data_IF_393125678609
#
_entry.id   IF_393125678609
#
_cell.length_a   1.000
_cell.length_b   1.000
_cell.length_c   1.000
_cell.angle_alpha   90.00
_cell.angle_beta   90.00
_cell.angle_gamma   90.00
#
_symmetry.space_group_name_H-M   'P 1'
#
loop_
_entity.id
_entity.type
_entity.pdbx_description
1 polymer ?
#
# COMPACT_ATOMS: atom_id res chain seq x y z
N UNK A 1 -9.00 8.24 -16.41
CA UNK A 1 -9.51 8.07 -15.21
C UNK A 1 -9.17 7.26 -14.32
N UNK A 2 -8.41 7.94 -12.72
CA UNK A 2 -8.03 6.94 -12.01
C UNK A 2 -9.02 5.64 -11.25
N UNK A 3 -8.64 4.55 -10.81
CA UNK A 3 -9.68 3.75 -10.35
C UNK A 3 -9.22 3.55 -9.02
N UNK A 4 -9.74 2.46 -8.32
CA UNK A 4 -8.95 2.80 -6.96
C UNK A 4 -8.60 0.83 -6.91
N UNK A 5 -7.26 0.49 -6.33
CA UNK A 5 -7.00 -0.69 -6.27
C UNK A 5 -7.25 -0.94 -4.67
N UNK A 6 -7.10 -2.19 -4.17
CA UNK A 6 -6.50 -2.89 -3.40
C UNK A 6 -5.52 -3.98 -3.54
N UNK A 7 -4.94 -3.73 -2.58
CA UNK A 7 -3.57 -4.91 -1.97
C UNK A 7 -3.13 -5.50 -0.48
N UNK A 8 -3.29 -6.37 -0.33
CA UNK A 8 -2.92 -6.69 0.87
C UNK A 8 -1.09 -8.00 0.71
N UNK A 9 -0.53 -7.79 1.66
CA UNK A 9 0.31 -8.18 2.46
C UNK A 9 0.53 -8.80 3.75
N UNK A 10 0.98 -10.07 3.43
CA UNK A 10 1.22 -10.29 5.08
C UNK A 10 2.70 -10.65 4.96
N UNK A 11 3.63 -10.07 5.82
CA UNK A 11 4.90 -9.98 6.74
C UNK A 11 5.46 -10.99 7.88
N UNK A 12 6.27 -11.81 8.06
CA UNK A 12 6.61 -12.10 9.11
C UNK A 12 7.71 -11.22 10.25
N UNK A 13 7.04 -10.45 11.06
CA UNK A 13 7.46 -9.53 11.98
C UNK A 13 8.05 -10.18 13.39
N UNK A 14 8.98 -9.94 13.84
CA UNK A 14 9.72 -10.01 14.98
C UNK A 14 8.75 -9.46 16.30
N UNK A 15 8.86 -9.97 17.53
CA UNK A 15 8.64 -9.21 18.72
C UNK A 15 9.08 -7.83 18.42
N UNK A 16 8.26 -6.96 19.24
CA UNK A 16 9.17 -5.35 19.22
C UNK A 16 9.67 -4.75 18.01
N UNK A 17 9.41 -5.46 16.61
CA UNK A 17 10.09 -4.49 15.13
C UNK A 17 8.65 -3.43 15.08
N UNK A 18 9.11 -2.41 14.33
CA UNK A 18 8.15 -1.05 14.41
C UNK A 18 7.32 -1.65 13.10
N UNK A 19 6.13 -1.48 13.26
CA UNK A 19 4.88 -1.70 12.72
C UNK A 19 5.00 -1.08 11.41
N UNK A 20 5.21 0.36 11.61
CA UNK A 20 5.25 1.40 11.03
C UNK A 20 5.92 1.71 10.24
N UNK A 21 7.13 0.66 10.19
CA UNK A 21 8.23 0.93 9.13
C UNK A 21 7.80 0.65 8.16
N UNK A 22 7.16 -0.96 7.64
CA UNK A 22 6.52 -1.43 6.19
C UNK A 22 5.40 -0.18 5.53
N UNK A 23 4.72 0.40 6.14
CA UNK A 23 3.95 1.53 5.67
C UNK A 23 4.46 2.26 5.05
N UNK A 24 5.42 3.02 5.94
CA UNK A 24 6.61 4.01 5.56
C UNK A 24 7.49 3.81 3.96
N UNK A 25 8.04 2.22 4.23
CA UNK A 25 8.44 1.91 2.70
C UNK A 25 7.55 1.94 1.57
N UNK A 26 6.39 1.46 2.08
CA UNK A 26 5.68 1.60 0.84
C UNK A 26 5.26 3.36 0.42
N UNK A 27 4.92 4.40 1.50
CA UNK A 27 4.34 5.52 0.91
C UNK A 27 5.86 5.88 0.43
N UNK A 28 7.20 5.85 0.50
CA UNK A 28 8.47 6.00 -0.16
C UNK A 28 8.19 5.12 -1.72
N UNK A 29 7.87 4.43 -1.78
CA UNK A 29 8.05 3.78 -3.30
C UNK A 29 6.53 4.26 -3.84
N UNK A 30 6.10 4.42 -3.69
CA UNK A 30 4.73 5.45 -4.30
C UNK A 30 4.69 6.72 -4.45
N UNK A 31 4.99 7.13 -3.37
CA UNK A 31 5.34 9.26 -3.48
C UNK A 31 7.00 9.21 -4.50
N UNK A 32 7.44 8.51 -4.84
CA UNK A 32 9.02 8.68 -5.16
C UNK A 32 9.89 9.45 -4.27
N UNK A 33 9.97 10.91 -4.71
CA UNK A 33 10.66 12.21 -3.89
C UNK A 33 9.43 13.00 -2.77
N UNK A 34 9.84 12.62 -1.83
CA UNK A 34 8.58 13.71 -1.06
C UNK A 34 8.50 14.73 -1.18
N UNK A 35 9.36 15.84 -2.20
CA UNK A 35 9.06 16.73 -2.63
C UNK A 35 7.92 16.83 -4.19
N UNK A 36 6.45 16.48 -3.83
CA UNK A 36 5.69 16.69 -5.04
C UNK A 36 4.22 17.40 -4.25
N UNK A 37 3.67 18.33 -5.04
CA UNK A 37 2.23 18.52 -4.25
C UNK A 37 1.21 17.71 -4.38
N UNK A 38 0.31 17.63 -3.51
CA UNK A 38 -0.18 16.31 -3.60
C UNK A 38 -1.46 16.85 -4.74
N UNK A 39 -2.36 16.09 -5.01
CA UNK A 39 -2.17 14.52 -4.60
C UNK A 39 -0.76 13.97 -5.55
N UNK A 40 -0.63 12.66 -4.88
CA UNK A 40 0.37 12.22 -5.23
C UNK A 40 0.51 11.52 -7.07
N UNK A 41 1.62 11.95 -7.66
CA UNK A 41 1.35 11.84 -9.29
C UNK A 41 1.43 10.31 -9.73
N UNK A 42 2.03 9.59 -8.91
CA UNK A 42 1.64 8.32 -9.62
C UNK A 42 0.48 7.53 -8.92
N UNK A 43 0.28 7.48 -7.65
CA UNK A 43 -1.01 6.84 -6.94
C UNK A 43 -0.94 7.14 -5.49
N UNK A 44 -2.42 8.64 -5.37
CA UNK A 44 -2.80 8.52 -4.47
C UNK A 44 -2.98 7.47 -3.63
N UNK A 45 -2.75 7.44 -2.12
CA UNK A 45 -2.41 5.88 -1.33
C UNK A 45 -3.11 6.26 -0.04
N UNK A 46 -3.01 5.16 0.48
CA UNK A 46 -3.19 4.94 1.82
C UNK A 46 -2.80 3.44 2.59
N UNK A 47 -2.15 3.55 3.27
CA UNK A 47 -1.70 2.26 4.07
C UNK A 47 -1.99 2.04 5.38
N UNK A 48 -2.42 0.78 5.57
CA UNK A 48 -2.57 0.51 7.05
C UNK A 48 -1.77 -1.27 7.23
N UNK A 49 -1.47 -0.69 8.13
CA UNK A 49 -0.51 -2.11 9.26
C UNK A 49 -1.27 -2.62 10.47
N UNK A 50 -1.46 -4.14 10.39
CA UNK A 50 -2.44 -4.37 11.76
C UNK A 50 -1.31 -5.51 12.08
N UNK A 51 -0.92 -5.73 13.56
CA UNK A 51 -0.03 -6.79 13.57
C UNK A 51 -1.07 -7.88 14.45
N UNK A 52 -0.95 -9.19 14.09
CA UNK A 52 -1.63 -10.27 14.26
C UNK A 52 -0.10 -11.66 14.79
N UNK A 53 -0.26 -11.47 16.14
CA UNK A 53 1.31 -12.47 16.61
C UNK A 53 2.66 -12.06 16.21
N UNK A 54 3.04 -13.31 15.01
CA UNK A 54 4.36 -12.71 14.59
C UNK A 54 4.42 -12.26 13.56
N UNK A 55 2.72 -11.75 12.59
CA UNK A 55 2.59 -11.33 11.70
C UNK A 55 2.34 -10.01 11.40
N UNK A 56 2.26 -9.05 10.30
CA UNK A 56 2.00 -7.69 10.13
C UNK A 56 1.46 -7.64 8.86
N UNK A 57 -0.32 -7.81 9.09
CA UNK A 57 -1.12 -7.59 7.95
C UNK A 57 -1.06 -6.16 7.35
N UNK A 58 -0.34 -5.57 6.27
CA UNK A 58 -0.49 -4.61 5.34
C UNK A 58 -1.75 -4.67 4.21
N UNK A 59 -2.35 -3.18 4.33
CA UNK A 59 -3.42 -3.06 3.62
C UNK A 59 -3.39 -2.07 3.31
N UNK A 60 -3.06 -1.95 1.47
CA UNK A 60 -2.87 -0.49 0.82
C UNK A 60 -3.97 -0.64 -0.03
N UNK A 61 -4.69 0.64 -0.03
CA UNK A 61 -5.59 1.59 -0.94
C UNK A 61 -5.00 2.10 -1.69
N UNK A 62 -4.84 1.91 -3.25
CA UNK A 62 -4.28 3.17 -4.04
C UNK A 62 -5.36 3.43 -4.92
N UNK A 63 -5.09 4.94 -5.78
CA UNK A 63 -5.99 5.28 -6.80
C UNK A 63 -4.60 5.25 -7.93
N UNK A 64 -4.98 4.48 -8.87
CA UNK A 64 -4.20 4.68 -10.61
C UNK A 64 -5.55 4.62 -11.76
N UNK A 65 -4.76 5.15 -12.73
CA UNK A 65 -4.83 4.95 -13.94
C UNK A 65 -4.97 3.08 -14.36
N UNK A 66 -5.43 2.23 -15.05
CA UNK A 66 -6.01 1.13 -14.92
C UNK A 66 -4.99 0.57 -15.39
N UNK A 67 -4.15 0.83 -16.78
CA UNK A 67 -2.97 1.05 -17.23
C UNK A 67 -1.50 0.59 -16.45
N UNK A 68 -1.28 1.77 -14.81
CA UNK A 68 -0.56 1.81 -14.42
C UNK A 68 -0.43 0.98 -12.59
N UNK A 69 -1.74 -0.06 -12.81
CA UNK A 69 -2.10 -0.67 -11.55
C UNK A 69 -0.67 -1.93 -10.98
N UNK A 70 -0.39 -2.61 -12.29
CA UNK A 70 0.45 -3.33 -12.10
C UNK A 70 2.05 -3.14 -11.56
N UNK A 71 2.15 -2.03 -12.20
CA UNK A 71 3.46 -1.46 -11.76
C UNK A 71 3.33 -0.32 -10.10
N UNK A 72 2.08 -0.40 -9.67
CA UNK A 72 1.85 -0.03 -8.70
C UNK A 72 2.21 -1.25 -7.65
N UNK A 73 1.40 -2.31 -7.76
CA UNK A 73 1.49 -3.16 -7.14
C UNK A 73 3.23 -3.58 -7.23
N UNK A 74 3.84 -3.92 -8.35
CA UNK A 74 5.43 -4.70 -8.36
C UNK A 74 6.24 -3.34 -7.03
N UNK A 75 5.74 -2.14 -7.32
CA UNK A 75 6.87 -1.03 -6.71
C UNK A 75 6.33 -1.42 -5.08
N UNK A 76 4.94 -1.51 -4.32
CA UNK A 76 4.75 -2.20 -3.06
C UNK A 76 5.49 -3.62 -2.80
N UNK A 77 5.19 -4.43 -3.79
CA UNK A 77 5.39 -5.87 -3.41
C UNK A 77 7.29 -5.84 -3.13
N UNK A 78 8.22 -4.64 -4.31
CA UNK A 78 9.45 -4.23 -4.14
C UNK A 78 10.12 -3.96 -2.37
N UNK A 79 9.05 -3.33 -2.37
CA UNK A 79 9.27 -2.04 -1.52
C UNK A 79 9.03 -3.39 0.12
N UNK A 80 8.18 -4.11 -0.18
CA UNK A 80 7.95 -5.13 1.59
C UNK A 80 9.16 -6.10 1.30
N UNK A 81 9.47 -6.63 0.10
CA UNK A 81 9.96 -7.72 -0.18
C UNK A 81 11.66 -7.24 0.18
N UNK A 82 12.27 -5.99 -0.15
CA UNK A 82 14.18 -5.81 0.47
C UNK A 82 14.02 -5.91 1.88
N UNK A 83 13.09 -5.80 2.65
CA UNK A 83 13.35 -6.21 4.10
C UNK A 83 12.69 -6.66 4.68
N UNK A 84 11.18 -7.32 4.50
CA UNK A 84 10.76 -8.04 5.62
C UNK A 84 10.70 -9.52 4.85
N UNK A 85 10.27 -10.84 5.08
CA UNK A 85 9.92 -12.08 4.73
C UNK A 85 8.26 -11.47 4.54
N UNK A 86 8.16 -11.66 3.02
CA UNK A 86 6.64 -11.60 2.79
C UNK A 86 6.14 -13.00 2.98
N UNK A 87 5.47 -13.54 3.59
CA UNK A 87 4.68 -14.25 3.23
C UNK A 87 3.34 -14.83 2.73
N UNK A 88 2.40 -13.72 2.27
CA UNK A 88 1.84 -13.51 1.27
C UNK A 88 1.76 -12.20 0.41
N UNK A 89 1.34 -11.67 -0.59
CA UNK A 89 1.14 -10.79 -1.57
C UNK A 89 0.29 -11.14 -2.51
N UNK A 90 -0.73 -10.15 -2.40
CA UNK A 90 -1.93 -10.30 -3.86
C UNK A 90 -2.75 -8.75 -4.11
N UNK A 91 -3.47 -9.11 -4.98
CA UNK A 91 -4.70 -7.97 -5.53
C UNK A 91 -5.90 -8.43 -4.39
N UNK A 92 -6.66 -7.94 -4.09
CA UNK A 92 -7.68 -7.68 -3.33
C UNK A 92 -8.50 -6.91 -3.85
N UNK A 93 -10.00 -6.98 -3.47
CA UNK A 93 -10.82 -6.12 -3.78
C UNK A 93 -11.13 -5.01 -2.64
N UNK A 94 -11.29 -3.79 -3.21
CA UNK A 94 -11.86 -2.84 -2.36
C UNK A 94 -12.71 -3.21 -1.61
N UNK A 95 -13.21 -3.41 -0.31
CA UNK A 95 -14.45 -3.90 0.34
C UNK A 95 -15.52 -2.69 0.78
N UNK A 96 -16.48 -2.76 0.76
CA UNK A 96 -17.69 -1.33 0.95
C UNK A 96 -17.12 -0.43 2.26
N UNK A 97 -16.74 -1.14 3.30
CA UNK A 97 -16.90 0.13 4.25
C UNK A 97 -15.56 0.81 3.95
N UNK A 98 -14.98 0.30 2.69
CA UNK A 98 -13.59 1.39 2.42
C UNK A 98 -13.91 2.22 1.27
N UNK A 99 -15.20 2.06 0.93
CA UNK A 99 -15.57 3.12 -0.20
C UNK A 99 -15.33 4.42 -0.03
N UNK A 100 -16.02 4.99 0.91
CA UNK A 100 -15.33 6.75 1.53
C UNK A 100 -13.96 6.90 1.50
N UNK A 101 -13.06 6.10 1.83
CA UNK A 101 -11.89 6.54 1.68
C UNK A 101 -11.57 6.00 0.28
N UNK A 102 -12.05 5.43 -0.17
CA UNK A 102 -11.64 5.12 -1.99
C UNK A 102 -11.91 6.15 -2.43
N UNK A 103 -13.19 6.60 -2.79
CA UNK A 103 -13.33 8.05 -3.31
C UNK A 103 -12.72 9.29 -2.83
N UNK A 104 -12.31 9.36 -1.76
CA UNK A 104 -11.17 10.61 -1.45
C UNK A 104 -9.91 10.43 -2.36
N UNK A 105 -9.68 8.72 -2.47
CA UNK A 105 -8.07 8.54 -3.02
C UNK A 105 -7.70 9.21 -4.74
N UNK A 106 -9.44 8.74 -5.25
CA UNK A 106 -9.67 9.29 -6.25
C UNK A 106 -9.69 10.79 -7.04
N UNK A 107 -10.04 11.81 -6.08
CA UNK A 107 -10.39 13.30 -5.95
C UNK A 107 -8.67 13.88 -5.49
N UNK A 108 -8.35 13.47 -4.74
CA UNK A 108 -6.76 13.86 -4.15
C UNK A 108 -6.99 14.84 -3.57
#
# INVERSE_FOLDING_TARGET
MRQVFAHDAVLGMAPGADERAPGAAVTVALCGHWEHEPPCPLAPHHVRADRRGDELHVRVLFAAEPGAEREVRHRIDRALSERWQVRASRASDVSPAEAGHAERLVRG
#
